data_IF_601175362964
#
_entry.id   IF_601175362964
#
_cell.length_a   1.000
_cell.length_b   1.000
_cell.length_c   1.000
_cell.angle_alpha   90.00
_cell.angle_beta   90.00
_cell.angle_gamma   90.00
#
_symmetry.space_group_name_H-M   'P 1'
#
loop_
_entity.id
_entity.type
_entity.pdbx_description
1 polymer ?
#
# COMPACT_ATOMS: atom_id res chain seq x y z
N UNK A 1 30.25 -10.58 -8.15
CA UNK A 1 29.97 -11.62 -9.40
C UNK A 1 28.72 -12.34 -8.31
N UNK A 2 28.66 -11.95 -7.28
CA UNK A 2 27.28 -12.59 -6.32
C UNK A 2 25.70 -11.91 -7.15
N UNK A 3 25.96 -10.62 -7.70
CA UNK A 3 24.72 -10.00 -7.99
C UNK A 3 23.81 -10.53 -8.71
N UNK A 4 24.89 -10.77 -10.10
CA UNK A 4 24.38 -11.25 -11.42
C UNK A 4 23.90 -12.77 -11.14
N UNK A 5 24.50 -13.32 -10.21
CA UNK A 5 23.48 -14.58 -10.00
C UNK A 5 22.15 -14.58 -9.28
N UNK A 6 22.50 -13.62 -8.72
CA UNK A 6 20.98 -13.18 -7.76
C UNK A 6 19.79 -13.15 -8.51
N UNK A 7 20.47 -11.84 -9.52
CA UNK A 7 19.18 -11.17 -9.98
C UNK A 7 18.63 -12.23 -11.24
N UNK A 8 19.48 -12.91 -12.03
CA UNK A 8 19.01 -14.30 -12.94
C UNK A 8 18.33 -14.85 -11.27
N UNK A 9 18.87 -15.27 -10.67
CA UNK A 9 17.38 -16.33 -10.05
C UNK A 9 15.79 -16.25 -9.65
N UNK A 10 16.45 -14.84 -9.50
CA UNK A 10 15.14 -13.84 -8.99
C UNK A 10 14.25 -13.47 -10.43
N UNK A 11 14.95 -13.57 -11.64
CA UNK A 11 14.06 -13.35 -12.72
C UNK A 11 13.81 -14.68 -13.26
N UNK A 12 14.44 -15.78 -12.44
CA UNK A 12 14.21 -17.23 -13.09
C UNK A 12 12.71 -17.57 -11.87
N UNK A 13 12.66 -17.19 -10.77
CA UNK A 13 11.64 -17.48 -9.87
C UNK A 13 10.62 -16.50 -10.00
N UNK A 14 10.98 -14.81 -10.81
CA UNK A 14 9.70 -14.28 -10.84
C UNK A 14 8.70 -15.02 -12.35
N UNK A 15 9.70 -16.06 -13.23
CA UNK A 15 9.28 -15.58 -14.67
C UNK A 15 8.61 -17.07 -14.00
N UNK A 16 8.65 -18.07 -12.90
CA UNK A 16 8.02 -19.24 -12.91
C UNK A 16 6.46 -18.73 -12.12
N UNK A 17 6.95 -17.70 -11.10
CA UNK A 17 5.67 -17.32 -9.99
C UNK A 17 4.42 -16.74 -10.97
N UNK A 18 5.20 -15.90 -12.37
CA UNK A 18 3.93 -15.83 -12.83
C UNK A 18 3.37 -16.39 -14.14
N UNK A 19 4.10 -17.57 -14.40
CA UNK A 19 3.75 -18.66 -14.91
C UNK A 19 2.68 -19.32 -14.50
N UNK A 20 2.43 -19.72 -13.26
CA UNK A 20 1.77 -20.76 -12.23
C UNK A 20 0.59 -19.98 -11.37
N UNK A 21 0.84 -18.69 -10.89
CA UNK A 21 0.03 -18.14 -9.74
C UNK A 21 -1.06 -16.59 -10.74
N UNK A 22 -0.38 -15.78 -11.15
CA UNK A 22 -0.60 -14.47 -11.57
C UNK A 22 -0.08 -14.11 -13.20
N UNK A 23 -1.00 -13.76 -13.45
CA UNK A 23 -0.77 -12.35 -14.47
C UNK A 23 -0.74 -11.10 -14.44
N UNK A 24 0.42 -10.55 -13.95
CA UNK A 24 0.32 -9.06 -13.54
C UNK A 24 0.27 -7.85 -14.64
N UNK A 25 -0.79 -7.30 -14.20
CA UNK A 25 -1.25 -6.35 -15.13
C UNK A 25 -0.79 -4.95 -15.08
N UNK A 26 0.31 -4.54 -13.83
CA UNK A 26 1.16 -3.64 -13.61
C UNK A 26 2.59 -4.19 -13.44
N UNK A 27 3.76 -2.93 -13.68
CA UNK A 27 4.81 -3.59 -13.46
C UNK A 27 4.56 -3.19 -11.98
N UNK A 28 4.19 -2.58 -11.24
CA UNK A 28 4.27 -2.71 -9.84
C UNK A 28 3.57 -4.00 -8.86
N UNK A 29 3.05 -4.54 -9.68
CA UNK A 29 2.38 -5.94 -9.31
C UNK A 29 3.87 -7.07 -9.62
N UNK A 30 4.76 -7.06 -10.66
CA UNK A 30 5.72 -7.38 -11.04
C UNK A 30 6.60 -7.28 -9.75
N UNK A 31 7.11 -5.74 -9.33
CA UNK A 31 8.02 -5.51 -8.48
C UNK A 31 7.27 -6.18 -7.09
N UNK A 32 5.70 -5.67 -6.42
CA UNK A 32 5.60 -6.92 -5.54
C UNK A 32 5.99 -8.17 -5.50
N UNK A 33 5.80 -8.81 -6.26
CA UNK A 33 5.96 -9.96 -6.81
C UNK A 33 7.70 -10.61 -6.38
N UNK A 34 8.27 -9.83 -7.19
CA UNK A 34 9.70 -9.70 -6.96
C UNK A 34 10.30 -9.57 -5.64
N UNK A 35 9.85 -8.14 -4.72
CA UNK A 35 10.24 -8.22 -3.64
C UNK A 35 9.32 -9.37 -2.70
N UNK A 36 8.43 -9.91 -2.73
CA UNK A 36 8.07 -11.26 -1.96
C UNK A 36 9.14 -12.26 -2.16
N UNK A 37 9.27 -12.70 -3.30
CA UNK A 37 10.06 -13.63 -3.81
C UNK A 37 11.39 -13.31 -2.56
N UNK A 38 12.18 -12.10 -2.58
CA UNK A 38 13.46 -12.00 -2.13
C UNK A 38 13.00 -11.89 -0.40
N UNK A 39 11.90 -11.41 0.05
CA UNK A 39 11.52 -11.07 1.64
C UNK A 39 11.65 -12.56 2.14
N UNK A 40 11.07 -13.50 1.65
CA UNK A 40 10.69 -15.16 1.61
C UNK A 40 12.21 -15.63 1.71
N UNK A 41 12.63 -15.76 0.48
CA UNK A 41 14.53 -16.27 0.67
C UNK A 41 15.61 -15.71 1.87
N UNK A 42 14.67 -14.54 2.15
CA UNK A 42 15.89 -13.51 2.91
C UNK A 42 15.43 -14.28 4.33
N UNK A 43 14.04 -14.53 4.58
CA UNK A 43 13.60 -15.15 5.89
C UNK A 43 13.92 -16.55 6.17
N UNK A 44 14.67 -17.03 4.88
CA UNK A 44 15.21 -18.45 4.98
C UNK A 44 16.49 -18.75 5.44
N UNK A 45 16.97 -17.18 5.33
CA UNK A 45 18.47 -17.06 6.00
C UNK A 45 19.56 -17.63 4.31
N UNK A 46 18.63 -17.29 2.86
CA UNK A 46 19.19 -17.37 2.04
C UNK A 46 19.81 -17.03 1.19
N UNK A 47 19.66 -15.47 1.01
CA UNK A 47 20.72 -14.95 0.25
C UNK A 47 20.92 -13.17 1.05
N UNK A 48 21.95 -12.60 0.56
CA UNK A 48 22.32 -11.53 1.18
C UNK A 48 20.84 -10.22 0.04
N UNK A 49 20.68 -9.28 0.88
CA UNK A 49 19.67 -8.33 0.18
C UNK A 49 20.08 -7.69 -1.07
N UNK A 50 19.18 -7.54 -1.80
CA UNK A 50 19.37 -6.87 -2.95
C UNK A 50 18.62 -5.43 -2.78
N UNK A 51 19.16 -4.30 -3.36
CA UNK A 51 18.56 -3.12 -3.30
C UNK A 51 17.28 -3.37 -3.80
N UNK A 52 16.74 -1.96 -3.96
CA UNK A 52 15.75 -1.51 -4.54
C UNK A 52 15.91 -1.48 -6.25
N UNK A 53 17.08 -0.80 -6.24
CA UNK A 53 17.19 -0.59 -8.31
C UNK A 53 17.40 -1.99 -8.18
N UNK A 54 17.88 -2.99 -7.62
CA UNK A 54 18.65 -4.08 -8.69
C UNK A 54 17.10 -4.85 -8.69
N UNK A 55 16.57 -5.07 -7.73
CA UNK A 55 15.02 -5.33 -8.25
C UNK A 55 14.12 -4.43 -8.86
N UNK A 56 14.24 -3.43 -9.45
CA UNK A 56 14.06 -2.74 -10.91
C UNK A 56 14.31 -3.43 -11.74
N UNK A 57 15.66 -3.87 -11.95
CA UNK A 57 16.80 -3.74 -13.17
C UNK A 57 15.94 -5.37 -13.47
N UNK A 58 15.56 -6.53 -12.10
CA UNK A 58 15.21 -7.68 -12.70
C UNK A 58 13.84 -7.40 -13.44
N UNK A 59 13.17 -6.53 -12.58
CA UNK A 59 11.92 -6.60 -13.48
C UNK A 59 11.65 -5.99 -14.85
N UNK A 60 12.81 -5.09 -14.92
CA UNK A 60 13.17 -4.44 -16.49
C UNK A 60 13.47 -5.78 -17.40
N UNK A 61 13.95 -6.47 -16.76
CA UNK A 61 14.25 -7.74 -17.66
C UNK A 61 13.53 -8.45 -18.20
N UNK A 62 12.36 -8.60 -17.34
CA UNK A 62 10.65 -9.57 -17.06
C UNK A 62 10.07 -9.21 -18.62
N UNK A 63 10.13 -10.46 -19.42
CA UNK A 63 9.40 -10.66 -20.85
C UNK A 63 8.16 -11.76 -20.72
N UNK A 64 7.04 -10.95 -20.72
CA UNK A 64 5.53 -11.70 -20.63
C UNK A 64 5.85 -13.08 -21.67
N UNK A 65 6.11 -12.64 -22.91
CA UNK A 65 6.23 -13.44 -24.03
C UNK A 65 7.37 -14.60 -23.56
N UNK A 66 8.44 -14.49 -22.97
CA UNK A 66 9.06 -15.58 -22.55
C UNK A 66 8.83 -16.57 -21.58
N UNK A 67 7.42 -16.29 -20.40
CA UNK A 67 6.80 -17.08 -20.22
C UNK A 67 6.46 -18.23 -19.96
N UNK A 68 5.96 -18.28 -21.71
CA UNK A 68 4.97 -19.33 -22.35
C UNK A 68 6.08 -20.56 -22.03
N UNK A 69 7.18 -20.09 -22.63
CA UNK A 69 7.87 -20.95 -23.35
C UNK A 69 9.33 -21.42 -22.09
N UNK A 70 9.09 -20.57 -20.76
CA UNK A 70 10.24 -21.15 -19.94
C UNK A 70 9.79 -22.24 -19.24
N UNK A 71 11.07 -23.25 -19.27
CA UNK A 71 11.68 -24.41 -18.33
C UNK A 71 11.33 -24.39 -17.18
N UNK A 72 10.89 -24.11 -16.00
CA UNK A 72 11.25 -23.91 -14.48
C UNK A 72 12.04 -25.53 -14.09
N UNK A 73 12.68 -25.65 -13.05
CA UNK A 73 13.29 -26.52 -12.66
C UNK A 73 12.52 -26.82 -11.37
N UNK A 74 12.64 -28.24 -10.44
CA UNK A 74 11.58 -28.61 -9.48
C UNK A 74 12.36 -27.28 -8.43
N UNK A 75 13.52 -26.94 -7.86
CA UNK A 75 13.74 -26.13 -7.13
C UNK A 75 13.04 -24.85 -6.81
N UNK A 76 13.23 -24.18 -7.92
CA UNK A 76 12.47 -22.73 -8.28
C UNK A 76 10.94 -23.21 -8.45
N UNK A 77 10.46 -24.08 -8.40
CA UNK A 77 9.21 -24.29 -8.54
C UNK A 77 8.08 -24.81 -7.53
N UNK A 78 9.04 -25.50 -6.71
CA UNK A 78 9.03 -25.27 -4.72
C UNK A 78 8.82 -23.89 -4.32
N UNK A 79 9.97 -23.24 -4.43
CA UNK A 79 10.01 -21.68 -3.50
C UNK A 79 8.87 -20.86 -4.65
N UNK A 80 8.77 -21.13 -5.87
CA UNK A 80 7.45 -20.17 -6.04
C UNK A 80 6.06 -20.60 -5.30
N UNK A 81 6.27 -21.62 -5.04
CA UNK A 81 4.87 -22.16 -4.56
C UNK A 81 4.73 -21.98 -2.92
N UNK A 82 5.96 -22.09 -2.02
CA UNK A 82 6.28 -21.66 -0.58
C UNK A 82 5.61 -20.04 -0.72
N UNK A 83 6.38 -19.37 -1.44
CA UNK A 83 6.03 -17.97 -1.19
C UNK A 83 4.73 -17.65 -2.14
N UNK A 84 3.91 -18.57 -2.84
CA UNK A 84 2.36 -18.27 -2.95
C UNK A 84 1.87 -18.20 -1.63
N UNK A 85 2.18 -19.49 -1.09
CA UNK A 85 1.41 -20.20 0.38
C UNK A 85 1.73 -18.96 1.21
N UNK A 86 2.72 -18.49 1.05
CA UNK A 86 2.96 -17.24 2.09
C UNK A 86 2.44 -16.23 2.17
N UNK A 87 2.43 -15.58 0.76
CA UNK A 87 1.63 -14.43 0.73
C UNK A 87 0.31 -14.17 1.18
N UNK A 88 -0.29 -15.64 0.64
CA UNK A 88 -1.80 -16.34 0.81
C UNK A 88 -2.13 -16.20 3.02
N UNK A 89 -0.93 -16.65 3.21
CA UNK A 89 -1.36 -16.61 4.56
C UNK A 89 -1.12 -15.26 4.95
N UNK A 90 -0.08 -14.30 4.96
CA UNK A 90 -0.08 -12.87 5.10
C UNK A 90 -1.39 -12.13 4.98
N UNK A 91 -1.65 -12.31 3.75
CA UNK A 91 -2.58 -11.66 3.36
C UNK A 91 -3.86 -12.10 4.70
N UNK A 92 -4.19 -13.29 4.52
CA UNK A 92 -5.39 -13.59 5.32
C UNK A 92 -5.35 -13.52 6.63
N UNK A 93 -4.11 -13.19 7.16
CA UNK A 93 -3.63 -12.89 8.74
C UNK A 93 -4.24 -11.69 8.92
N UNK A 94 -3.99 -10.75 7.93
CA UNK A 94 -3.76 -8.73 8.21
C UNK A 94 -5.08 -9.40 8.00
N UNK A 95 -5.82 -9.56 6.92
CA UNK A 95 -7.61 -9.67 6.56
C UNK A 95 -8.43 -9.83 8.09
N UNK A 96 -8.02 -10.78 8.80
CA UNK A 96 -8.69 -11.68 9.77
C UNK A 96 -8.69 -11.11 10.85
N UNK A 97 -7.27 -10.22 11.30
CA UNK A 97 -6.84 -9.23 12.13
C UNK A 97 -8.11 -8.01 11.79
N UNK A 98 -7.89 -7.35 10.76
CA UNK A 98 -8.52 -6.23 10.46
C UNK A 98 -9.74 -6.40 10.47
N UNK A 99 -10.47 -7.68 10.71
CA UNK A 99 -12.22 -8.39 10.69
C UNK A 99 -12.26 -8.14 12.29
N UNK A 100 -11.52 -8.83 12.98
CA UNK A 100 -11.49 -9.01 14.19
C UNK A 100 -11.45 -7.77 15.03
N UNK A 101 -10.72 -6.86 15.02
CA UNK A 101 -10.33 -5.48 15.04
C UNK A 101 -11.98 -4.50 14.77
N UNK A 102 -12.00 -4.51 13.45
CA UNK A 102 -13.72 -3.94 13.43
C UNK A 102 -15.03 -4.56 14.33
N UNK A 103 -14.37 -5.52 14.36
CA UNK A 103 -16.20 -6.50 15.11
C UNK A 103 -15.69 -6.06 16.43
N UNK A 104 -14.52 -6.04 17.19
CA UNK A 104 -14.13 -5.79 18.55
C UNK A 104 -14.48 -4.31 19.04
N UNK A 105 -14.31 -3.22 18.22
CA UNK A 105 -13.55 -1.81 18.58
C UNK A 105 -14.88 -0.97 17.99
N UNK A 106 -15.57 -1.78 17.33
CA UNK A 106 -16.70 -0.89 16.26
C UNK A 106 -16.40 0.67 15.98
N UNK A 107 -15.04 1.03 15.45
CA UNK A 107 -14.51 2.74 15.23
C UNK A 107 -15.37 3.02 14.06
N UNK A 108 -16.05 4.21 14.68
CA UNK A 108 -16.89 5.22 13.84
C UNK A 108 -16.47 5.85 12.68
N UNK A 109 -16.05 5.02 11.58
CA UNK A 109 -15.62 5.23 10.73
C UNK A 109 -14.29 4.50 10.62
N UNK A 110 -13.66 3.38 9.51
CA UNK A 110 -12.43 3.10 9.00
C UNK A 110 -11.97 4.33 8.11
N UNK A 111 -12.07 5.58 8.45
CA UNK A 111 -11.33 6.67 7.71
C UNK A 111 -10.02 6.19 6.85
N UNK A 112 -9.67 5.68 7.68
CA UNK A 112 -8.03 5.41 7.34
C UNK A 112 -7.64 4.13 7.10
N UNK A 113 -8.25 3.32 6.86
CA UNK A 113 -8.28 1.82 6.05
C UNK A 113 -6.61 1.27 5.80
N UNK A 114 -6.34 2.12 4.93
CA UNK A 114 -4.34 1.51 4.68
C UNK A 114 -4.08 1.58 5.86
N UNK A 115 -4.25 2.66 7.01
CA UNK A 115 -3.05 3.24 7.89
C UNK A 115 -3.30 2.03 8.75
N UNK A 116 -4.17 1.79 9.08
CA UNK A 116 -4.99 0.55 9.77
C UNK A 116 -4.44 -0.98 9.26
N UNK A 117 -4.51 -1.16 8.43
CA UNK A 117 -3.57 -2.36 7.69
C UNK A 117 -1.90 -2.17 7.75
N UNK A 118 -1.50 -1.07 7.52
CA UNK A 118 -0.09 -0.79 7.64
C UNK A 118 0.48 -1.11 9.01
N UNK A 119 -0.53 -0.82 10.13
CA UNK A 119 -0.11 -1.31 11.41
C UNK A 119 -0.25 -2.63 11.92
N UNK A 120 -1.07 -3.25 10.94
CA UNK A 120 -1.13 -4.83 10.97
C UNK A 120 0.07 -5.64 11.13
N UNK A 121 0.39 -5.52 10.02
CA UNK A 121 1.67 -5.95 9.26
C UNK A 121 2.65 -6.30 10.19
N UNK A 122 3.15 -5.33 10.92
CA UNK A 122 4.10 -5.87 12.12
C UNK A 122 3.93 -6.98 12.96
N UNK A 123 2.58 -7.27 13.10
CA UNK A 123 2.11 -7.82 14.49
C UNK A 123 1.79 -8.84 14.12
N UNK A 124 1.72 -9.50 12.67
CA UNK A 124 1.23 -10.61 12.00
C UNK A 124 2.13 -11.13 11.22
N UNK A 125 3.17 -10.41 10.92
CA UNK A 125 4.49 -10.53 10.21
C UNK A 125 5.89 -10.50 11.08
N UNK A 126 7.19 -10.78 11.58
CA UNK A 126 8.03 -10.01 12.25
C UNK A 126 9.31 -9.34 11.41
N UNK A 127 9.00 -9.29 9.67
CA UNK A 127 9.72 -9.38 8.79
C UNK A 127 9.74 -7.83 8.27
N UNK A 128 10.32 -6.88 8.16
CA UNK A 128 10.15 -5.85 7.05
C UNK A 128 9.67 -6.40 5.86
N UNK A 129 8.55 -5.70 5.54
CA UNK A 129 7.69 -5.93 4.21
C UNK A 129 9.01 -4.54 3.17
N UNK A 130 9.40 -4.84 1.99
CA UNK A 130 9.68 -3.93 0.79
C UNK A 130 8.26 -3.25 0.40
N UNK A 131 8.34 -1.93 0.32
CA UNK A 131 7.50 -0.76 -0.25
C UNK A 131 6.51 -1.55 -1.29
N UNK A 132 6.83 -1.76 -2.50
CA UNK A 132 6.11 -2.75 -3.41
C UNK A 132 5.14 -3.67 -2.76
N UNK A 133 5.56 -4.51 -1.96
CA UNK A 133 5.06 -5.54 -1.53
C UNK A 133 3.97 -5.04 -0.17
N UNK A 134 4.43 -3.85 0.23
CA UNK A 134 3.58 -3.67 1.40
C UNK A 134 2.27 -3.08 0.83
N UNK A 135 2.67 -2.59 -0.31
CA UNK A 135 1.60 -1.63 -1.21
C UNK A 135 0.43 -2.35 -1.65
N UNK A 136 1.33 -3.69 -2.05
CA UNK A 136 0.09 -4.82 -2.66
C UNK A 136 -0.72 -5.34 -2.02
N UNK A 137 0.43 -5.99 -0.58
CA UNK A 137 -0.77 -6.40 0.40
C UNK A 137 -1.61 -5.55 0.75
N UNK A 138 -1.83 -4.13 1.50
CA UNK A 138 -2.70 -3.12 1.46
C UNK A 138 -3.44 -3.56 0.46
N UNK A 139 -3.49 -3.03 -0.79
CA UNK A 139 -4.37 -2.90 -1.58
C UNK A 139 -4.86 -4.30 -2.02
N UNK A 140 -4.99 -5.22 -1.74
CA UNK A 140 -5.49 -7.25 -2.08
C UNK A 140 -6.09 -6.94 -0.78
N UNK A 141 -5.74 -6.48 0.71
CA UNK A 141 -7.11 -6.68 2.08
C UNK A 141 -8.00 -6.11 1.77
N UNK A 142 -7.80 -4.30 1.84
CA UNK A 142 -8.72 -3.33 1.00
C UNK A 142 -10.11 -4.07 -0.09
N UNK A 143 -9.45 -4.55 -1.15
CA UNK A 143 -10.05 -5.00 -1.98
C UNK A 143 -11.00 -6.62 -1.69
N UNK A 144 -10.74 -7.00 -0.69
CA UNK A 144 -11.14 -8.28 -0.10
C UNK A 144 -12.09 -7.95 1.50
N UNK A 145 -11.60 -6.68 1.70
CA UNK A 145 -12.35 -5.78 3.39
C UNK A 145 -13.86 -6.04 3.30
N UNK A 146 -14.94 -6.47 3.52
CA UNK A 146 -16.21 -6.05 3.44
C UNK A 146 -16.60 -6.13 5.31
N UNK A 147 -17.45 -4.32 5.33
CA UNK A 147 -17.38 -4.47 6.44
C UNK A 147 -18.63 -5.26 7.28
N UNK A 148 -19.70 -5.29 6.51
CA UNK A 148 -20.80 -6.45 7.02
C UNK A 148 -20.41 -7.88 6.86
N UNK A 149 -19.77 -8.39 6.18
CA UNK A 149 -19.03 -9.80 6.79
C UNK A 149 -18.39 -9.77 7.78
N UNK A 150 -17.37 -8.63 7.89
CA UNK A 150 -16.52 -8.67 9.48
C UNK A 150 -17.10 -8.73 10.33
N UNK A 151 -18.47 -7.99 10.34
CA UNK A 151 -19.38 -8.30 11.41
C UNK A 151 -20.34 -9.14 12.02
N UNK A 152 -20.11 -9.70 10.87
CA UNK A 152 -20.80 -10.80 11.22
C UNK A 152 -20.09 -12.40 11.49
N UNK A 153 -18.56 -12.25 10.49
CA UNK A 153 -18.06 -13.75 11.10
C UNK A 153 -17.32 -14.06 12.32
N UNK A 154 -17.47 -15.38 12.63
CA UNK A 154 -16.79 -15.57 14.06
C UNK A 154 -15.19 -15.54 14.10
N UNK A 155 -14.48 -15.64 15.10
CA UNK A 155 -13.61 -14.96 15.13
C UNK A 155 -12.64 -15.67 15.79
N UNK A 156 -11.68 -16.14 15.82
CA UNK A 156 -10.58 -17.02 16.53
C UNK A 156 -9.96 -16.25 17.63
N UNK A 157 -9.14 -17.01 18.26
CA UNK A 157 -8.30 -16.72 19.57
C UNK A 157 -7.42 -16.11 19.07
N UNK A 158 -6.70 -15.97 17.67
CA UNK A 158 -5.15 -15.81 17.81
C UNK A 158 -5.13 -14.09 17.19
N UNK A 159 -6.20 -13.94 15.86
CA UNK A 159 -6.62 -12.21 15.75
C UNK A 159 -7.51 -11.60 16.77
N UNK A 160 -8.09 -12.14 17.74
CA UNK A 160 -8.21 -11.30 19.05
C UNK A 160 -7.45 -10.97 19.77
N UNK A 161 -6.54 -11.79 19.95
CA UNK A 161 -4.94 -11.55 21.01
C UNK A 161 -4.16 -10.30 20.05
N UNK A 162 -4.24 -10.43 18.84
CA UNK A 162 -3.47 -9.64 17.80
C UNK A 162 -4.03 -8.10 17.93
N UNK A 163 -5.42 -8.42 17.98
CA UNK A 163 -6.26 -7.17 17.90
C UNK A 163 -6.27 -5.94 19.20
N UNK A 164 -5.53 -6.67 20.35
CA UNK A 164 -5.77 -6.02 22.32
C UNK A 164 -4.58 -5.42 21.73
N UNK A 165 -3.38 -5.95 20.74
CA UNK A 165 -2.31 -5.29 20.57
C UNK A 165 -2.18 -4.04 19.93
N UNK A 166 -2.85 -4.16 18.35
CA UNK A 166 -3.33 -3.26 17.84
C UNK A 166 -4.34 -1.65 18.32
N UNK A 167 -5.09 -2.06 19.22
CA UNK A 167 -5.97 -1.36 19.74
C UNK A 167 -4.68 -0.46 20.96
N UNK A 168 -4.20 -1.27 21.54
CA UNK A 168 -3.23 -0.17 22.26
C UNK A 168 -1.96 0.13 21.62
N UNK A 169 -1.48 0.13 20.72
CA UNK A 169 -0.78 0.74 20.08
C UNK A 169 -1.17 2.25 18.95
N UNK A 170 -2.57 2.25 18.64
CA UNK A 170 -3.16 2.92 18.11
C UNK A 170 -3.52 4.24 19.18
N UNK A 171 -3.83 3.33 20.42
CA UNK A 171 -4.03 4.67 21.65
C UNK A 171 -2.21 5.39 21.50
N UNK A 172 -1.27 5.17 21.20
CA UNK A 172 0.30 5.75 20.84
C UNK A 172 0.05 6.50 19.92
N UNK A 173 -0.85 7.16 19.00
CA UNK A 173 -1.06 7.77 17.97
C UNK A 173 0.17 9.53 18.30
N UNK A 174 -0.01 9.90 19.54
CA UNK A 174 0.37 11.41 19.72
C UNK A 174 2.33 10.50 19.53
N UNK A 175 2.35 9.36 19.99
CA UNK A 175 3.68 8.94 19.83
C UNK A 175 4.41 9.25 18.60
N UNK A 176 3.11 8.15 18.13
CA UNK A 176 3.86 7.85 16.60
C UNK A 176 3.77 8.85 15.68
N UNK A 177 3.13 10.19 15.65
CA UNK A 177 3.30 11.01 14.72
C UNK A 177 4.68 12.10 15.31
N UNK A 178 4.86 12.18 16.79
CA UNK A 178 5.56 13.28 17.37
C UNK A 178 7.09 11.91 16.41
N UNK A 179 7.43 10.80 16.63
CA UNK A 179 8.26 10.03 16.08
C UNK A 179 8.61 9.68 14.56
N UNK A 180 7.29 10.05 13.47
CA UNK A 180 7.20 10.35 12.26
C UNK A 180 7.90 11.48 12.00
N UNK A 181 7.66 12.70 12.92
CA UNK A 181 7.97 14.32 12.33
C UNK A 181 9.65 14.10 12.89
N UNK A 182 9.85 13.56 14.11
CA UNK A 182 11.41 13.90 14.02
C UNK A 182 12.50 12.82 13.19
N UNK A 183 11.93 11.90 12.89
CA UNK A 183 12.85 10.69 12.02
C UNK A 183 12.65 11.99 10.87
N UNK A 184 11.86 11.87 9.92
CA UNK A 184 11.79 13.08 8.67
C UNK A 184 12.58 14.14 8.39
N UNK A 185 12.46 14.88 10.30
CA UNK A 185 13.44 16.22 10.21
C UNK A 185 15.17 15.94 10.45
N UNK A 186 15.23 14.85 10.76
CA UNK A 186 16.56 14.27 10.81
C UNK A 186 17.44 13.34 9.17
N UNK A 187 16.34 13.64 8.63
CA UNK A 187 17.01 12.74 7.45
C UNK A 187 16.07 13.11 5.88
N UNK A 188 16.81 13.18 5.01
CA UNK A 188 16.18 13.69 3.53
C UNK A 188 16.70 13.06 2.78
N UNK A 189 17.75 12.12 2.58
CA UNK A 189 18.00 12.01 2.62
C UNK A 189 19.03 9.74 2.09
N UNK A 190 18.47 9.37 3.39
CA UNK A 190 18.82 7.71 3.63
C UNK A 190 17.93 6.97 2.09
N UNK A 191 18.65 6.25 1.39
CA UNK A 191 17.99 4.94 0.86
C UNK A 191 16.33 4.51 1.78
N UNK A 192 16.42 4.50 2.79
CA UNK A 192 15.34 3.99 3.60
C UNK A 192 15.64 4.31 5.35
N UNK A 193 14.65 4.15 5.53
CA UNK A 193 14.71 4.97 7.12
C UNK A 193 14.77 2.67 7.94
N UNK A 194 15.66 2.86 8.70
CA UNK A 194 16.01 1.77 9.73
C UNK A 194 15.10 2.09 10.82
N UNK A 195 15.25 0.56 11.51
CA UNK A 195 14.54 0.07 12.82
C UNK A 195 15.10 0.68 14.08
N UNK A 196 16.77 1.48 13.71
CA UNK A 196 17.91 1.36 14.46
C UNK A 196 17.58 3.02 14.96
N UNK A 197 17.34 3.75 13.70
CA UNK A 197 17.20 5.39 14.00
C UNK A 197 15.51 5.54 14.17
N UNK A 198 14.81 4.55 14.15
CA UNK A 198 13.28 4.87 14.47
C UNK A 198 13.42 5.14 16.68
N UNK A 199 14.23 3.74 16.41
CA UNK A 199 14.15 3.45 17.86
C UNK A 199 15.17 4.46 18.43
N UNK A 200 16.19 4.87 18.18
CA UNK A 200 17.25 5.99 18.88
C UNK A 200 16.10 7.11 18.67
N UNK A 201 15.00 7.61 18.53
CA UNK A 201 14.04 8.48 17.89
C UNK A 201 13.32 8.24 19.12
N UNK A 202 12.74 6.85 19.40
CA UNK A 202 11.41 6.39 20.39
C UNK A 202 12.31 6.70 21.58
N UNK A 203 13.47 6.32 21.53
CA UNK A 203 14.04 6.69 23.08
C UNK A 203 14.29 7.99 23.79
N UNK A 204 14.85 8.56 22.75
CA UNK A 204 14.59 10.20 23.32
C UNK A 204 13.29 10.84 23.36
N UNK A 205 12.30 10.33 22.85
CA UNK A 205 10.63 10.60 23.15
C UNK A 205 10.28 10.33 24.63
N UNK A 206 10.85 8.92 25.11
CA UNK A 206 9.88 8.61 26.49
C UNK A 206 10.57 9.12 27.05
N UNK A 207 12.18 8.87 27.22
CA UNK A 207 13.33 9.61 28.34
C UNK A 207 12.80 11.05 28.67
N UNK A 208 12.32 12.22 27.39
CA UNK A 208 11.47 12.68 27.82
C UNK A 208 9.90 13.29 28.44
N UNK A 209 9.34 11.70 28.60
CA UNK A 209 8.07 11.61 29.28
C UNK A 209 7.68 10.84 30.15
N UNK A 210 7.01 10.75 30.54
CA UNK A 210 6.55 9.83 31.71
C UNK A 210 5.78 9.08 31.46
N UNK A 211 5.85 8.15 30.28
CA UNK A 211 5.34 7.09 29.45
C UNK A 211 5.86 5.80 29.86
N UNK A 212 5.39 4.96 30.19
CA UNK A 212 6.19 3.61 30.11
C UNK A 212 5.21 2.47 29.07
N UNK A 213 6.15 2.09 28.19
CA UNK A 213 5.58 1.46 27.22
C UNK A 213 6.76 -0.12 27.68
N UNK A 214 6.21 -0.85 27.48
CA UNK A 214 6.78 -2.18 27.47
C UNK A 214 7.58 -2.61 26.17
N UNK A 215 8.41 -3.62 26.34
CA UNK A 215 9.66 -3.59 25.50
C UNK A 215 9.25 -4.28 24.22
N UNK A 216 8.37 -5.11 24.21
CA UNK A 216 7.33 -5.85 23.05
C UNK A 216 7.14 -4.93 22.48
N UNK A 217 6.01 -3.78 22.78
CA UNK A 217 4.96 -2.58 22.07
C UNK A 217 6.09 -1.83 21.67
N UNK A 218 7.29 -1.67 22.87
CA UNK A 218 8.22 -0.93 21.77
C UNK A 218 8.62 -0.99 20.37
N UNK A 219 9.21 -2.25 20.33
CA UNK A 219 9.67 -3.38 19.55
C UNK A 219 8.58 -3.12 18.07
N UNK A 220 7.49 -3.10 18.45
CA UNK A 220 6.34 -3.49 17.70
C UNK A 220 6.43 -1.72 17.11
N UNK A 221 6.31 -0.68 18.03
CA UNK A 221 6.47 0.48 16.98
C UNK A 221 7.02 1.24 16.67
N UNK A 222 8.64 0.52 16.62
CA UNK A 222 9.60 0.67 15.75
C UNK A 222 9.33 0.05 14.63
N UNK A 223 9.04 -0.86 14.50
CA UNK A 223 9.18 -1.95 12.85
C UNK A 223 7.67 -1.11 12.06
N UNK A 224 6.61 -0.93 12.76
CA UNK A 224 5.49 0.01 12.53
C UNK A 224 5.89 1.65 11.80
N UNK A 225 6.24 1.98 12.46
CA UNK A 225 6.51 3.22 12.18
C UNK A 225 8.32 3.16 10.77
N UNK A 226 8.88 2.19 10.99
CA UNK A 226 9.83 2.05 9.91
C UNK A 226 9.37 1.95 8.91
N UNK A 227 8.64 1.03 9.07
CA UNK A 227 7.56 0.32 7.49
C UNK A 227 6.66 1.84 6.62
N UNK A 228 5.70 2.57 8.17
CA UNK A 228 4.92 3.47 7.39
C UNK A 228 5.67 4.26 6.85
N UNK A 229 7.07 4.89 7.31
CA UNK A 229 7.70 6.04 6.60
C UNK A 229 8.79 5.49 5.30
N UNK A 230 8.83 4.51 5.33
CA UNK A 230 9.44 3.65 4.15
C UNK A 230 8.62 3.65 2.75
N UNK A 231 6.86 2.97 2.76
CA UNK A 231 6.24 3.41 2.18
C UNK A 231 6.14 5.24 1.63
N UNK A 232 5.99 6.08 2.65
CA UNK A 232 6.24 7.32 2.43
C UNK A 232 7.46 7.84 1.77
N UNK A 233 8.27 7.57 2.05
CA UNK A 233 9.66 8.13 1.30
C UNK A 233 9.61 7.88 0.05
N UNK A 234 9.34 6.24 -0.38
CA UNK A 234 9.26 5.79 -1.81
C UNK A 234 8.66 6.49 -2.67
N UNK A 235 7.74 7.29 -2.71
CA UNK A 235 6.75 8.34 -3.59
C UNK A 235 7.84 8.55 -4.88
N UNK A 236 7.46 7.86 -6.09
CA UNK A 236 8.39 8.20 -6.64
C UNK A 236 8.09 9.65 -7.51
N UNK A 237 9.57 10.34 -7.62
CA UNK A 237 9.79 11.60 -8.45
C UNK A 237 8.57 11.50 -9.32
N UNK A 238 7.64 12.32 -9.41
CA UNK A 238 6.44 12.80 -10.01
C UNK A 238 6.87 12.01 -11.52
N UNK A 239 6.29 11.24 -12.13
CA UNK A 239 7.33 10.42 -12.96
C UNK A 239 6.53 11.20 -14.93
N UNK A 240 6.33 12.50 -13.94
CA UNK A 240 6.60 13.55 -15.05
C UNK A 240 7.01 15.07 -14.87
N UNK A 241 8.05 15.56 -15.39
CA UNK A 241 8.50 16.49 -14.82
C UNK A 241 7.44 17.87 -14.34
N UNK A 242 8.27 18.18 -13.64
CA UNK A 242 6.88 19.92 -13.28
C UNK A 242 6.42 20.30 -14.42
N UNK A 243 7.23 20.77 -15.83
CA UNK A 243 6.70 20.77 -16.48
C UNK A 243 5.97 20.20 -17.64
N UNK A 244 5.73 18.60 -17.49
CA UNK A 244 4.91 17.63 -18.35
C UNK A 244 3.72 17.93 -17.44
N UNK A 245 3.60 18.00 -16.33
CA UNK A 245 2.58 18.71 -15.40
C UNK A 245 1.84 20.02 -15.33
N UNK A 246 2.95 20.70 -15.76
CA UNK A 246 2.02 21.93 -16.19
C UNK A 246 1.74 22.23 -17.15
N UNK A 247 2.22 21.40 -18.30
CA UNK A 247 1.33 21.51 -19.91
C UNK A 247 0.12 20.64 -19.56
N UNK A 248 -0.02 19.70 -19.14
CA UNK A 248 -1.09 18.73 -18.56
C UNK A 248 -2.24 19.49 -18.10
N UNK A 249 -1.99 20.32 -17.32
CA UNK A 249 -3.07 21.21 -16.08
C UNK A 249 -3.04 22.17 -17.36
N UNK A 250 -2.43 22.65 -17.71
CA UNK A 250 -3.20 24.11 -18.88
C UNK A 250 -3.83 23.16 -19.77
N UNK A 251 -3.64 21.92 -19.84
CA UNK A 251 -4.29 21.30 -21.15
C UNK A 251 -5.54 21.06 -20.66
N UNK A 252 -5.63 20.68 -19.68
CA UNK A 252 -7.17 20.34 -18.99
C UNK A 252 -7.68 21.78 -18.66
N UNK A 253 -7.36 22.76 -17.99
CA UNK A 253 -7.85 24.39 -18.07
C UNK A 253 -8.39 24.80 -19.24
N UNK A 254 -7.87 24.70 -20.62
CA UNK A 254 -8.33 24.92 -22.12
C UNK A 254 -9.29 24.18 -22.16
N UNK A 255 -9.23 22.66 -21.59
CA UNK A 255 -10.55 21.91 -22.48
C UNK A 255 -11.88 22.46 -21.65
N UNK A 256 -11.31 22.63 -20.29
CA UNK A 256 -12.42 23.55 -19.37
C UNK A 256 -13.04 24.23 -20.12
N UNK A 257 -12.37 25.51 -20.39
CA UNK A 257 -12.35 26.77 -20.69
C UNK A 257 -13.11 26.48 -22.22
N UNK A 258 -12.70 25.43 -23.36
CA UNK A 258 -13.87 25.26 -24.66
C UNK A 258 -14.89 24.78 -24.13
N UNK A 259 -14.91 23.87 -22.83
CA UNK A 259 -16.52 23.02 -22.97
C UNK A 259 -17.41 23.87 -22.45
N UNK A 260 -16.90 24.88 -21.43
CA UNK A 260 -17.73 26.31 -20.52
C UNK A 260 -18.52 26.75 -22.16
N UNK A 261 -17.03 27.39 -22.72
CA UNK A 261 -18.05 27.78 -23.95
C UNK A 261 -18.67 27.46 -25.14
N UNK A 262 -18.65 26.27 -24.65
CA UNK A 262 -19.65 25.11 -25.94
C UNK A 262 -20.96 25.12 -24.74
N UNK A 263 -21.14 25.31 -23.67
CA UNK A 263 -22.70 25.61 -22.76
C UNK A 263 -22.53 26.95 -22.83
N UNK A 264 -22.20 27.98 -23.40
CA UNK A 264 -22.62 29.44 -23.43
C UNK A 264 -22.65 29.12 -25.20
N UNK A 265 -23.37 28.33 -25.76
CA UNK A 265 -23.75 28.36 -26.87
C UNK A 265 -25.31 29.03 -27.20
N UNK A 266 -25.21 30.27 -27.48
CA UNK A 266 -26.76 31.32 -28.06
C UNK A 266 -28.06 30.82 -27.57
N UNK A 267 -28.43 31.99 -26.55
CA UNK A 267 -29.87 31.95 -26.57
C UNK A 267 -30.70 32.66 -27.40
N UNK A 268 -30.98 31.61 -28.10
CA UNK A 268 -32.01 31.51 -29.29
C UNK A 268 -33.01 32.90 -28.57
N UNK A 269 -32.82 33.95 -29.20
CA UNK A 269 -33.85 35.13 -29.09
C UNK A 269 -34.62 35.10 -29.80
N UNK A 270 -35.38 34.14 -31.03
CA UNK A 270 -35.97 34.30 -32.36
C UNK A 270 -37.25 33.55 -31.90
N UNK A 271 -37.52 33.01 -30.79
CA UNK A 271 -38.98 32.37 -30.66
C UNK A 271 -39.73 33.88 -29.46
N UNK A 272 -40.74 33.92 -30.17
CA UNK A 272 -41.97 34.57 -29.46
C UNK A 272 -42.64 33.61 -28.72
N UNK A 273 -42.53 34.18 -27.22
CA UNK A 273 -43.63 33.84 -26.42
C UNK A 273 -45.10 34.23 -26.38
N UNK A 274 -45.82 32.49 -27.06
CA UNK A 274 -46.79 32.16 -27.11
C UNK A 274 -47.42 32.72 -25.63
N UNK A 275 -48.21 34.08 -25.10
CA UNK A 275 -49.16 34.40 -24.49
C UNK A 275 -50.51 34.11 -24.31
N UNK A 276 -50.90 32.89 -23.95
CA UNK A 276 -52.45 32.48 -24.12
C UNK A 276 -53.14 33.39 -23.57
N UNK A 277 -54.17 33.73 -24.21
CA UNK A 277 -55.09 34.77 -23.69
C UNK A 277 -55.93 34.49 -22.21
N UNK A 278 -55.70 35.21 -21.30
CA UNK A 278 -56.40 35.00 -20.13
C UNK A 278 -58.50 35.20 -20.59
N UNK A 279 -58.86 34.66 -20.42
CA UNK A 279 -60.13 34.85 -20.44
C UNK A 279 -60.89 35.38 -19.07
N UNK A 280 -60.95 36.35 -18.95
CA UNK A 280 -61.99 36.94 -17.92
C UNK A 280 -63.01 37.40 -18.68
N UNK A 281 -64.26 36.64 -17.47
CA UNK A 281 -65.56 37.05 -18.36
C UNK A 281 -66.22 37.90 -16.90
N UNK A 282 -66.48 38.86 -17.75
CA UNK A 282 -67.56 40.13 -17.16
C UNK A 282 -68.92 40.01 -17.84
N UNK A 283 -69.73 39.27 -17.13
CA UNK A 283 -71.07 39.41 -17.91
C UNK A 283 -72.23 40.35 -17.02
N UNK A 284 -72.49 41.22 -17.20
CA UNK A 284 -73.69 42.41 -16.73
C UNK A 284 -74.97 41.19 -16.36
#
# INVERSE_FOLDING_TARGET
MTNIATERSLLESLTAYVKHFETPNTREDLLAIASSILTFQQKQGGIPSLDTEQIQQVVNQFNAESVVNSIVDSTTETLVQEVNQWRLSLENQVLNTLNAYVKQFKPDGLSNLSDTILSIIPLVENFLLGKPQAESLVQQVISKFDLQTALAQVIGTEPLAITEKLAKLLQFGNIEDLLKKNVLELDHTLEGITESLVNNELEKIIGNKTVIIDIEFKDFMVKQVTLKLNIMQSSPPPSKSDEEIAKQLQSEIEILKKERQKQIGTPDISKPATLGPLQVGIKQ
#
